data_IF_249799146116
#
_entry.id   IF_249799146116
#
_cell.length_a   1.000
_cell.length_b   1.000
_cell.length_c   1.000
_cell.angle_alpha   90.00
_cell.angle_beta   90.00
_cell.angle_gamma   90.00
#
_symmetry.space_group_name_H-M   'P 1'
#
loop_
_entity.id
_entity.type
_entity.pdbx_description
1 polymer ?
#
# COMPACT_ATOMS: atom_id res chain seq x y z
N UNK A 1 14.94 44.91 -48.96
CA UNK A 1 16.14 45.35 -48.18
C UNK A 1 15.33 45.87 -46.56
N UNK A 2 15.75 45.06 -45.74
CA UNK A 2 15.71 45.47 -44.32
C UNK A 2 14.72 44.40 -43.27
N UNK A 3 15.74 43.92 -42.55
CA UNK A 3 15.78 42.63 -40.87
C UNK A 3 14.41 42.40 -40.47
N UNK A 4 13.83 40.70 -40.99
CA UNK A 4 13.66 40.04 -40.24
C UNK A 4 14.49 40.21 -38.73
N UNK A 5 13.63 40.67 -37.29
CA UNK A 5 14.01 40.23 -36.54
C UNK A 5 13.66 38.83 -36.38
N UNK A 6 15.38 38.64 -35.68
CA UNK A 6 15.19 37.10 -34.82
C UNK A 6 14.55 37.69 -33.92
N UNK A 7 13.73 37.20 -33.61
CA UNK A 7 13.21 36.88 -32.08
C UNK A 7 14.11 36.12 -30.74
N UNK A 8 15.09 37.08 -30.34
CA UNK A 8 15.41 36.01 -28.87
C UNK A 8 14.94 34.64 -28.92
N UNK A 9 16.05 33.49 -29.19
CA UNK A 9 16.31 32.48 -28.56
C UNK A 9 16.18 32.92 -26.89
N UNK A 10 14.81 32.50 -26.60
CA UNK A 10 14.65 33.22 -24.84
C UNK A 10 15.77 31.86 -24.52
N UNK A 11 16.56 32.49 -23.13
CA UNK A 11 17.13 32.20 -22.25
C UNK A 11 16.55 30.38 -22.00
N UNK A 12 17.42 29.05 -21.91
CA UNK A 12 16.84 28.15 -21.50
C UNK A 12 16.17 28.42 -20.51
N UNK A 13 14.59 28.35 -19.88
CA UNK A 13 13.46 28.92 -18.78
C UNK A 13 14.73 27.63 -17.50
N UNK A 14 14.56 28.09 -16.44
CA UNK A 14 15.36 27.26 -15.73
C UNK A 14 15.05 26.00 -15.41
N UNK A 15 15.71 25.23 -15.34
CA UNK A 15 14.83 23.70 -15.34
C UNK A 15 14.10 24.01 -14.13
N UNK A 16 13.24 23.72 -13.59
CA UNK A 16 12.68 22.97 -12.44
C UNK A 16 12.73 22.00 -11.82
N UNK A 17 13.72 22.05 -10.57
CA UNK A 17 14.28 21.22 -10.01
C UNK A 17 13.13 20.01 -8.97
N UNK A 18 11.94 20.67 -9.01
CA UNK A 18 10.40 20.07 -8.40
C UNK A 18 10.09 18.96 -9.22
N UNK A 19 9.87 19.59 -10.51
CA UNK A 19 8.94 18.99 -11.40
C UNK A 19 9.74 17.86 -12.02
N UNK A 20 11.58 18.01 -12.01
CA UNK A 20 12.35 17.15 -12.63
C UNK A 20 12.28 16.10 -11.49
N UNK A 21 12.21 16.56 -10.04
CA UNK A 21 11.79 15.18 -9.18
C UNK A 21 10.78 14.39 -9.11
N UNK A 22 9.85 15.10 -9.31
CA UNK A 22 8.41 14.81 -9.75
C UNK A 22 8.36 13.85 -10.79
N UNK A 23 9.18 14.01 -12.18
CA UNK A 23 9.22 13.59 -13.35
C UNK A 23 10.16 11.79 -13.02
N UNK A 24 11.02 12.20 -12.49
CA UNK A 24 11.98 10.81 -11.90
C UNK A 24 11.16 9.81 -11.44
N UNK A 25 10.54 10.47 -10.29
CA UNK A 25 9.80 9.55 -9.60
C UNK A 25 8.80 8.72 -9.98
N UNK A 26 8.22 9.54 -10.38
CA UNK A 26 6.44 8.87 -11.52
C UNK A 26 7.44 7.76 -12.59
N UNK A 27 8.44 7.98 -13.05
CA UNK A 27 9.22 7.31 -14.03
C UNK A 27 10.14 6.33 -13.56
N UNK A 28 10.33 6.27 -12.49
CA UNK A 28 11.08 5.09 -11.47
C UNK A 28 10.29 4.33 -10.77
N UNK A 29 8.81 4.96 -10.30
CA UNK A 29 7.45 4.15 -9.93
C UNK A 29 6.78 3.42 -10.71
N UNK A 30 6.81 4.10 -11.84
CA UNK A 30 6.16 3.62 -13.03
C UNK A 30 6.83 2.10 -13.36
N UNK A 31 8.35 2.01 -13.72
CA UNK A 31 9.37 1.14 -14.53
C UNK A 31 8.84 0.13 -12.91
N UNK A 32 9.03 0.56 -11.94
CA UNK A 32 9.09 -0.64 -10.47
C UNK A 32 8.07 -1.67 -10.57
N UNK A 33 6.68 -0.90 -11.31
CA UNK A 33 5.30 -1.86 -11.21
C UNK A 33 5.45 -2.60 -12.23
N UNK A 34 5.75 -2.03 -13.47
CA UNK A 34 5.81 -3.12 -14.57
C UNK A 34 6.60 -4.00 -14.57
N UNK A 35 7.76 -3.95 -13.36
CA UNK A 35 9.01 -4.50 -13.05
C UNK A 35 7.87 -6.04 -12.43
N UNK A 36 7.33 -5.40 -11.24
CA UNK A 36 6.93 -5.95 -10.64
C UNK A 36 5.48 -7.29 -11.15
N UNK A 37 4.67 -6.51 -12.12
CA UNK A 37 3.58 -6.98 -12.71
C UNK A 37 4.37 -8.15 -13.77
N UNK A 38 5.36 -8.00 -14.01
CA UNK A 38 6.44 -9.11 -14.89
C UNK A 38 6.81 -9.96 -14.36
N UNK A 39 7.48 -9.97 -13.06
CA UNK A 39 7.53 -10.82 -12.54
C UNK A 39 6.40 -11.75 -11.49
N UNK A 40 5.33 -11.17 -11.42
CA UNK A 40 4.25 -11.85 -10.64
C UNK A 40 3.73 -12.55 -11.66
N UNK A 41 3.17 -12.57 -12.90
CA UNK A 41 2.58 -12.91 -14.40
C UNK A 41 3.97 -13.82 -14.79
N UNK A 42 5.13 -13.66 -14.84
CA UNK A 42 6.15 -14.54 -15.63
C UNK A 42 7.50 -15.36 -14.20
N UNK A 43 6.88 -14.48 -13.41
CA UNK A 43 8.03 -15.95 -12.41
C UNK A 43 7.74 -17.41 -11.98
N UNK A 44 8.51 -18.14 -12.12
CA UNK A 44 8.80 -19.45 -12.39
C UNK A 44 8.43 -19.94 -11.19
N UNK A 45 8.41 -19.34 -9.46
CA UNK A 45 7.74 -19.37 -7.80
C UNK A 45 6.62 -18.85 -7.58
N UNK A 46 6.21 -18.03 -8.59
CA UNK A 46 5.13 -17.66 -7.99
C UNK A 46 3.61 -18.49 -7.94
N UNK A 47 3.47 -18.59 -6.39
CA UNK A 47 2.02 -19.81 -5.84
C UNK A 47 0.93 -18.73 -6.12
N UNK A 48 0.61 -19.62 -6.20
CA UNK A 48 -1.24 -19.30 -6.58
C UNK A 48 -2.08 -18.30 -5.20
N UNK A 49 -1.40 -17.98 -4.30
CA UNK A 49 -1.57 -16.96 -3.49
C UNK A 49 -2.19 -15.73 -3.48
N UNK A 50 -3.10 -15.47 -2.29
CA UNK A 50 -4.18 -13.70 -2.22
C UNK A 50 -2.78 -13.05 -2.37
N UNK A 51 -1.69 -12.80 -2.06
CA UNK A 51 -0.67 -11.89 -2.16
C UNK A 51 -0.40 -11.58 -3.00
N UNK A 52 -0.20 -12.97 -4.30
CA UNK A 52 0.38 -12.66 -5.31
C UNK A 52 -0.63 -11.83 -6.31
N UNK A 53 -1.71 -12.24 -6.07
CA UNK A 53 -3.36 -11.36 -6.63
C UNK A 53 -3.45 -10.24 -6.92
N UNK A 54 -3.19 -9.75 -5.52
CA UNK A 54 -2.93 -8.70 -4.16
C UNK A 54 -2.34 -7.40 -5.25
N UNK A 55 -0.40 -7.96 -5.10
CA UNK A 55 0.35 -7.69 -6.04
C UNK A 55 -0.12 -7.19 -7.37
N UNK A 56 -0.16 -7.97 -8.44
CA UNK A 56 -0.67 -7.88 -9.40
C UNK A 56 -1.97 -6.95 -9.69
N UNK A 57 -3.28 -6.96 -8.45
CA UNK A 57 -4.34 -5.78 -8.62
C UNK A 57 -3.61 -4.41 -8.31
N UNK A 58 -2.95 -3.88 -7.37
CA UNK A 58 -2.42 -2.62 -6.78
C UNK A 58 -1.27 -2.51 -7.76
N UNK A 59 0.01 -3.56 -8.70
CA UNK A 59 0.57 -3.06 -9.38
C UNK A 59 -0.19 -2.48 -10.95
N UNK A 60 -1.66 -2.73 -11.48
CA UNK A 60 -1.96 -2.55 -12.25
C UNK A 60 -2.53 -0.78 -12.23
N UNK A 61 -3.28 -0.95 -10.86
CA UNK A 61 -4.18 0.23 -10.87
C UNK A 61 -2.84 1.61 -9.55
N UNK A 62 -1.82 1.07 -9.32
CA UNK A 62 -0.62 2.00 -9.49
C UNK A 62 -0.24 2.80 -10.47
N UNK A 63 -0.27 2.16 -11.88
CA UNK A 63 0.19 2.25 -13.11
C UNK A 63 -0.96 3.53 -13.55
N UNK A 64 -2.20 3.33 -13.67
CA UNK A 64 -3.21 4.27 -13.07
C UNK A 64 -3.17 5.48 -12.76
N UNK A 65 -2.50 5.14 -11.42
CA UNK A 65 -3.04 6.15 -10.63
C UNK A 65 -1.42 7.74 -10.87
N UNK A 66 -0.32 6.71 -10.65
CA UNK A 66 0.73 7.39 -11.54
C UNK A 66 0.39 8.29 -12.76
N UNK A 67 -0.64 7.42 -13.61
CA UNK A 67 -0.39 8.56 -15.10
C UNK A 67 -1.30 9.73 -14.59
N UNK A 68 -2.33 9.32 -14.02
CA UNK A 68 -3.49 10.52 -13.85
C UNK A 68 -2.39 11.82 -12.97
N UNK A 69 -1.98 11.38 -12.02
CA UNK A 69 -1.51 11.87 -11.41
C UNK A 69 0.05 12.91 -11.75
N UNK A 70 0.50 12.37 -13.00
CA UNK A 70 1.84 12.87 -14.00
C UNK A 70 1.17 13.64 -14.82
N UNK A 71 -0.24 14.04 -14.98
CA UNK A 71 -1.12 14.72 -15.96
C UNK A 71 -1.50 15.78 -15.31
N UNK A 72 -2.42 15.76 -14.23
CA UNK A 72 -2.70 16.54 -13.53
C UNK A 72 -2.13 17.39 -12.34
N UNK A 73 -1.45 16.44 -11.57
CA UNK A 73 -1.12 17.37 -10.45
C UNK A 73 -0.29 18.97 -10.63
N UNK A 74 -0.42 19.87 -9.65
CA UNK A 74 0.32 21.08 -10.10
C UNK A 74 1.67 21.36 -10.52
N UNK A 75 2.17 20.27 -9.95
CA UNK A 75 3.72 19.73 -10.50
C UNK A 75 4.16 19.24 -11.18
N UNK A 76 3.22 18.20 -11.70
CA UNK A 76 3.67 16.95 -12.92
C UNK A 76 4.24 18.01 -14.14
N UNK A 77 4.92 16.33 -14.24
CA UNK A 77 5.95 16.58 -15.28
C UNK A 77 5.57 17.19 -16.75
N UNK A 78 4.59 16.27 -16.96
CA UNK A 78 4.00 16.44 -18.26
C UNK A 78 2.41 17.06 -18.39
N UNK A 79 2.37 18.41 -17.47
CA UNK A 79 1.36 18.97 -17.65
C UNK A 79 0.18 18.63 -19.06
N UNK A 80 -1.22 18.43 -18.86
CA UNK A 80 -1.82 18.10 -19.97
C UNK A 80 -1.54 16.67 -20.71
N UNK A 81 -1.09 15.92 -20.32
CA UNK A 81 -0.82 14.75 -20.95
C UNK A 81 -2.60 13.80 -21.17
N UNK A 82 -3.32 13.85 -20.13
CA UNK A 82 -4.80 13.55 -20.61
C UNK A 82 -5.64 14.75 -21.03
N UNK A 83 -5.94 15.14 -22.00
CA UNK A 83 -6.51 16.63 -22.26
C UNK A 83 -7.92 16.62 -22.01
N UNK A 84 -9.02 15.31 -21.80
CA UNK A 84 -10.19 14.92 -21.40
C UNK A 84 -10.40 15.94 -20.09
N UNK A 85 -11.42 16.95 -20.33
CA UNK A 85 -11.68 17.79 -18.92
C UNK A 85 -12.89 16.97 -17.81
N UNK A 86 -13.61 16.18 -18.38
CA UNK A 86 -14.04 15.02 -17.62
C UNK A 86 -12.94 14.20 -16.96
N UNK A 87 -11.70 14.14 -17.15
CA UNK A 87 -10.75 13.25 -16.78
C UNK A 87 -10.22 14.41 -15.18
N UNK A 88 -9.74 15.22 -15.69
CA UNK A 88 -9.78 16.11 -15.05
C UNK A 88 -10.47 16.63 -13.68
N UNK A 89 -11.62 16.64 -13.90
CA UNK A 89 -12.65 16.90 -13.49
C UNK A 89 -12.95 15.90 -12.16
N UNK A 90 -12.77 14.71 -12.91
CA UNK A 90 -12.91 13.26 -11.85
C UNK A 90 -11.47 12.64 -11.02
N UNK A 91 -10.25 13.79 -11.30
CA UNK A 91 -9.07 13.57 -10.82
C UNK A 91 -9.01 12.83 -9.06
N UNK A 92 -9.47 13.51 -8.62
CA UNK A 92 -9.54 13.04 -6.90
C UNK A 92 -10.55 11.88 -6.84
N UNK A 93 -11.01 11.38 -7.82
CA UNK A 93 -11.98 10.01 -7.79
C UNK A 93 -11.18 9.20 -8.17
N UNK A 94 -10.57 9.45 -9.19
CA UNK A 94 -9.60 8.57 -9.91
C UNK A 94 -8.74 8.34 -8.80
N UNK A 95 -7.87 9.08 -8.00
CA UNK A 95 -7.37 9.21 -6.47
C UNK A 95 -7.56 8.05 -5.53
N UNK A 96 -8.69 8.75 -5.19
CA UNK A 96 -9.58 7.47 -4.29
C UNK A 96 -10.27 5.72 -4.56
N UNK A 97 -10.37 5.72 -5.92
CA UNK A 97 -10.33 4.44 -6.45
C UNK A 97 -8.75 3.92 -6.52
N UNK A 98 -8.31 4.41 -6.84
CA UNK A 98 -6.77 3.79 -6.99
C UNK A 98 -6.17 3.16 -5.63
N UNK A 99 -6.36 4.17 -4.72
CA UNK A 99 -6.21 4.41 -3.46
C UNK A 99 -6.77 3.10 -2.41
N UNK A 100 -7.96 3.02 -2.93
CA UNK A 100 -8.76 2.30 -2.15
C UNK A 100 -8.44 0.81 -2.24
N UNK A 101 -8.25 0.39 -3.41
CA UNK A 101 -7.58 -0.87 -4.32
C UNK A 101 -6.31 -1.69 -3.03
N UNK A 102 -5.10 -1.15 -2.41
CA UNK A 102 -4.30 -1.66 -1.58
C UNK A 102 -4.89 -2.21 -0.39
N UNK A 103 -5.78 -1.29 0.67
CA UNK A 103 -6.59 -1.69 1.71
C UNK A 103 -7.31 -2.73 2.00
N UNK A 104 -8.36 -2.31 0.65
CA UNK A 104 -9.35 -3.31 0.54
C UNK A 104 -8.78 -4.59 0.46
N UNK A 105 -7.73 -4.59 -0.57
CA UNK A 105 -7.01 -6.11 -1.35
C UNK A 105 -6.00 -6.74 0.07
N UNK A 106 -5.78 -6.35 0.93
CA UNK A 106 -4.54 -6.26 2.17
C UNK A 106 -5.68 -7.07 3.19
N UNK A 107 -6.86 -6.54 3.21
CA UNK A 107 -8.06 -7.51 4.29
C UNK A 107 -7.83 -8.82 3.89
N UNK A 108 -7.88 -8.79 2.61
CA UNK A 108 -8.65 -10.76 2.30
C UNK A 108 -6.93 -11.39 2.11
N UNK A 109 -5.36 -10.52 2.23
CA UNK A 109 -4.41 -10.88 2.07
C UNK A 109 -4.10 -11.66 3.40
N UNK A 110 -4.28 -11.06 4.70
CA UNK A 110 -4.35 -11.17 6.27
C UNK A 110 -5.46 -12.34 6.16
N UNK A 111 -6.64 -12.40 6.04
CA UNK A 111 -7.21 -13.56 6.36
C UNK A 111 -6.43 -14.46 5.33
N UNK A 112 -6.63 -14.62 4.21
CA UNK A 112 -5.59 -15.94 3.40
C UNK A 112 -4.27 -16.22 4.71
N UNK A 113 -3.29 -15.54 5.13
CA UNK A 113 -2.24 -15.56 5.80
C UNK A 113 -2.44 -16.59 7.45
N UNK A 114 -3.63 -15.79 8.03
CA UNK A 114 -4.46 -16.31 8.94
C UNK A 114 -4.37 -17.85 9.01
N UNK A 115 -5.25 -17.84 8.10
CA UNK A 115 -6.22 -19.54 7.40
C UNK A 115 -4.57 -19.93 7.36
N UNK A 116 -3.86 -19.91 6.39
CA UNK A 116 -2.53 -20.93 5.76
C UNK A 116 -1.82 -21.19 6.65
N UNK A 117 -1.83 -20.05 7.95
CA UNK A 117 -0.80 -20.06 9.17
C UNK A 117 -1.52 -21.54 9.89
N UNK A 118 -2.43 -21.48 10.08
CA UNK A 118 -3.23 -22.22 10.65
C UNK A 118 -3.53 -23.66 10.40
N UNK A 119 -3.51 -23.32 8.75
CA UNK A 119 -4.01 -24.81 8.00
C UNK A 119 -3.35 -24.80 6.86
N UNK A 120 -2.31 -25.15 6.78
CA UNK A 120 -0.88 -25.51 5.99
C UNK A 120 -1.56 -25.85 4.40
N UNK A 121 -1.93 -27.10 4.51
CA UNK A 121 -2.66 -27.88 3.53
C UNK A 121 -3.37 -27.45 2.38
N UNK A 122 -3.72 -26.15 2.49
CA UNK A 122 -4.58 -25.36 1.82
C UNK A 122 -4.02 -24.58 0.62
N UNK A 123 -2.50 -24.45 1.46
CA UNK A 123 -1.91 -23.75 -0.23
C UNK A 123 -1.39 -24.48 -1.02
N UNK A 124 -1.76 -25.85 -1.46
CA UNK A 124 -1.66 -26.32 -2.61
C UNK A 124 -2.98 -26.16 -3.11
N UNK A 125 -4.51 -26.32 -2.78
CA UNK A 125 -5.81 -26.64 -2.73
C UNK A 125 -5.73 -25.49 -3.89
N UNK A 126 -6.20 -25.75 -4.84
CA UNK A 126 -6.71 -25.49 -6.03
C UNK A 126 -8.25 -24.26 -5.89
N UNK A 127 -8.84 -24.69 -5.58
CA UNK A 127 -10.18 -24.26 -4.77
C UNK A 127 -10.46 -23.16 -3.78
N UNK A 128 -9.55 -23.24 -2.88
CA UNK A 128 -8.88 -21.97 -1.97
C UNK A 128 -8.26 -20.83 -2.83
N UNK A 129 -7.34 -20.76 -3.49
CA UNK A 129 -6.65 -20.03 -4.54
C UNK A 129 -7.52 -19.43 -4.87
N UNK A 130 -8.66 -19.87 -5.98
CA UNK A 130 -9.26 -19.57 -6.59
C UNK A 130 -10.36 -18.67 -5.66
N UNK A 131 -10.89 -19.12 -4.77
CA UNK A 131 -11.80 -18.03 -3.91
C UNK A 131 -11.13 -16.23 -3.72
N UNK A 132 -9.40 -16.78 -3.40
CA UNK A 132 -9.06 -15.51 -3.00
C UNK A 132 -8.55 -14.65 -4.56
N UNK A 133 -8.55 -15.25 -5.71
CA UNK A 133 -8.55 -14.51 -6.80
C UNK A 133 -9.74 -14.16 -7.42
N UNK A 134 -10.88 -14.61 -7.04
CA UNK A 134 -12.11 -14.01 -6.90
C UNK A 134 -12.49 -12.68 -6.16
N UNK A 135 -11.93 -12.89 -5.58
CA UNK A 135 -12.09 -11.72 -4.17
C UNK A 135 -11.17 -10.73 -4.41
N UNK A 136 -10.05 -11.13 -4.50
CA UNK A 136 -9.23 -9.65 -5.08
C UNK A 136 -8.94 -8.95 -5.90
N UNK A 137 -9.55 -9.97 -7.25
CA UNK A 137 -9.78 -9.41 -8.81
C UNK A 137 -10.38 -8.75 -9.29
N UNK A 138 -11.84 -10.07 -9.42
CA UNK A 138 -13.40 -9.70 -9.92
C UNK A 138 -14.20 -8.72 -8.90
N UNK A 139 -14.23 -9.08 -7.48
CA UNK A 139 -15.22 -8.43 -6.81
C UNK A 139 -14.55 -7.11 -6.34
N UNK A 140 -13.42 -6.97 -6.00
CA UNK A 140 -12.73 -5.94 -5.47
C UNK A 140 -12.93 -4.81 -6.33
N UNK A 141 -13.20 -4.67 -7.72
CA UNK A 141 -12.40 -4.08 -8.87
C UNK A 141 -14.23 -3.96 -9.27
N UNK A 142 -15.09 -5.05 -9.20
CA UNK A 142 -16.53 -4.27 -9.55
C UNK A 142 -17.00 -3.67 -8.44
N UNK A 143 -16.46 -3.65 -7.26
CA UNK A 143 -17.39 -2.61 -6.26
C UNK A 143 -16.09 -1.36 -6.36
N UNK A 144 -14.96 -1.88 -6.63
CA UNK A 144 -14.74 -0.15 -6.71
C UNK A 144 -15.17 0.27 -8.03
N UNK A 145 -15.20 -0.62 -9.28
CA UNK A 145 -15.49 0.43 -10.43
C UNK A 145 -16.99 1.15 -10.22
N UNK A 146 -18.48 0.25 -9.64
CA UNK A 146 -19.48 0.60 -9.05
C UNK A 146 -19.56 2.04 -8.37
N UNK A 147 -18.61 1.83 -7.34
CA UNK A 147 -18.68 3.19 -6.61
C UNK A 147 -17.98 4.19 -7.37
N UNK A 148 -17.48 3.96 -8.30
CA UNK A 148 -16.65 5.22 -9.24
C UNK A 148 -17.54 5.61 -10.07
N UNK A 149 -18.45 4.64 -10.41
CA UNK A 149 -19.63 4.93 -11.58
C UNK A 149 -20.91 5.94 -11.08
N UNK A 150 -21.13 5.08 -10.19
CA UNK A 150 -22.24 5.60 -8.80
C UNK A 150 -22.29 6.76 -8.93
N UNK A 151 -21.65 8.01 -8.98
CA UNK A 151 -21.60 9.34 -9.23
C UNK A 151 -22.39 10.00 -10.36
N UNK A 152 -22.42 9.50 -11.20
CA UNK A 152 -23.34 9.69 -12.46
C UNK A 152 -24.62 9.01 -12.59
N UNK A 153 -25.30 8.50 -11.42
CA UNK A 153 -26.80 7.78 -11.38
C UNK A 153 -27.22 9.21 -10.42
N UNK A 154 -28.66 8.97 -11.06
CA UNK A 154 -29.40 9.96 -10.42
C UNK A 154 -29.97 9.52 -9.20
N UNK A 155 -29.07 9.33 -8.07
CA UNK A 155 -29.67 8.88 -6.82
C UNK A 155 -28.78 10.06 -5.72
N UNK A 156 -29.41 10.65 -4.91
CA UNK A 156 -29.27 11.01 -3.44
C UNK A 156 -28.21 10.15 -2.99
N UNK A 157 -27.11 10.46 -3.13
CA UNK A 157 -25.85 9.37 -1.98
C UNK A 157 -26.00 10.18 -1.25
N UNK A 158 -25.55 9.88 -0.06
CA UNK A 158 -25.26 10.41 1.16
C UNK A 158 -23.99 10.74 1.16
N UNK A 159 -23.14 10.47 0.33
CA UNK A 159 -21.35 10.79 0.34
C UNK A 159 -21.35 10.19 -0.62
N UNK A 160 -20.24 10.93 -1.72
CA UNK A 160 -19.81 10.26 -3.33
C UNK A 160 -19.60 9.24 -2.80
N UNK A 161 -20.14 8.09 -3.23
CA UNK A 161 -19.47 6.62 -3.43
C UNK A 161 -18.43 6.02 -2.96
N UNK A 162 -17.23 6.40 -4.21
CA UNK A 162 -15.54 6.22 -3.88
C UNK A 162 -15.23 6.57 -3.58
N UNK A 163 -15.39 8.01 -2.56
CA UNK A 163 -14.70 8.59 -1.18
C UNK A 163 -15.25 7.81 -0.38
N UNK A 164 -16.64 7.37 -0.17
CA UNK A 164 -17.01 6.65 0.80
C UNK A 164 -16.21 5.04 1.25
N UNK A 165 -16.44 4.62 -0.11
CA UNK A 165 -15.86 3.42 -0.33
C UNK A 165 -14.10 3.72 0.53
N UNK A 166 -13.20 4.34 -0.21
CA UNK A 166 -12.12 4.64 -0.03
C UNK A 166 -11.41 4.94 1.95
N UNK A 167 -13.06 5.15 2.53
CA UNK A 167 -12.66 6.02 4.03
C UNK A 167 -13.34 4.77 4.77
N UNK A 168 -14.43 3.89 4.31
CA UNK A 168 -14.63 2.45 4.99
C UNK A 168 -13.66 1.46 4.79
N UNK A 169 -13.14 1.23 3.65
CA UNK A 169 -12.00 0.14 3.53
C UNK A 169 -10.42 0.33 4.42
N UNK A 170 -10.06 1.48 4.31
CA UNK A 170 -9.16 1.98 5.21
C UNK A 170 -9.41 1.98 6.38
N UNK A 171 -10.65 2.31 7.21
CA UNK A 171 -10.83 1.75 8.63
C UNK A 171 -10.87 0.46 8.99
N UNK A 172 -12.09 -0.20 8.24
CA UNK A 172 -11.77 -1.73 8.50
C UNK A 172 -10.31 -2.50 8.41
N UNK A 173 -9.26 -2.10 7.00
CA UNK A 173 -7.84 -2.45 6.94
C UNK A 173 -7.21 -2.02 8.22
N UNK A 174 -7.58 -0.95 8.94
CA UNK A 174 -6.79 -0.47 10.04
C UNK A 174 -7.15 -1.60 11.46
N UNK A 175 -8.79 -1.72 11.36
CA UNK A 175 -8.96 -3.00 12.58
C UNK A 175 -8.47 -4.19 11.98
N UNK A 176 -8.78 -4.70 10.98
CA UNK A 176 -8.12 -6.17 10.49
C UNK A 176 -6.29 -5.82 10.70
N UNK A 177 -6.00 -5.23 10.40
CA UNK A 177 -4.08 -4.73 10.83
C UNK A 177 -4.26 -5.08 12.14
N UNK A 178 -4.90 -4.78 12.69
CA UNK A 178 -4.44 -4.97 14.25
C UNK A 178 -5.26 -6.17 15.38
N UNK A 179 -6.36 -6.72 14.50
CA UNK A 179 -6.60 -8.31 14.24
C UNK A 179 -5.22 -9.20 14.23
N UNK A 180 -4.70 -9.00 13.26
CA UNK A 180 -3.30 -9.75 12.40
C UNK A 180 -2.39 -9.34 13.09
N UNK A 181 -2.14 -8.15 13.88
CA UNK A 181 -0.71 -7.81 14.73
C UNK A 181 -1.54 -8.96 16.20
N UNK A 182 -2.58 -9.07 16.86
CA UNK A 182 -2.76 -10.10 17.67
C UNK A 182 -3.07 -11.56 17.37
N UNK A 183 -2.64 -11.53 16.18
CA UNK A 183 -2.37 -12.88 15.44
C UNK A 183 -1.39 -13.49 15.96
N UNK A 184 -0.29 -12.45 15.05
CA UNK A 184 1.39 -12.74 14.86
C UNK A 184 1.81 -12.42 16.39
N UNK A 185 1.37 -12.20 17.60
CA UNK A 185 1.62 -12.24 18.78
C UNK A 185 1.40 -13.35 19.80
N UNK A 186 0.27 -14.08 19.11
CA UNK A 186 -0.35 -15.21 19.71
C UNK A 186 0.41 -16.23 19.29
N UNK A 187 0.72 -16.04 17.77
CA UNK A 187 1.48 -17.83 17.13
C UNK A 187 2.91 -17.17 17.11
N UNK A 188 3.46 -16.22 17.45
CA UNK A 188 4.88 -16.49 17.80
C UNK A 188 5.07 -17.03 19.28
N UNK A 189 4.14 -17.12 20.27
CA UNK A 189 4.21 -17.63 21.51
C UNK A 189 4.00 -19.01 21.54
N UNK A 190 3.16 -19.69 20.07
CA UNK A 190 2.89 -20.68 19.72
C UNK A 190 3.97 -20.96 18.85
N UNK A 191 5.17 -20.73 18.22
CA UNK A 191 5.91 -21.14 17.27
C UNK A 191 7.40 -21.14 18.46
N UNK A 192 7.08 -20.47 19.03
CA UNK A 192 8.73 -20.45 20.26
C UNK A 192 8.19 -21.67 20.91
N UNK A 193 7.30 -22.00 21.74
CA UNK A 193 6.72 -23.42 22.33
C UNK A 193 6.77 -25.00 21.39
N UNK A 194 6.74 -24.97 20.04
CA UNK A 194 7.27 -25.89 19.59
C UNK A 194 8.59 -25.82 18.90
N UNK A 195 9.13 -24.24 18.64
CA UNK A 195 10.32 -24.60 18.37
C UNK A 195 11.25 -25.46 19.56
N UNK A 196 11.10 -25.20 21.12
CA UNK A 196 11.61 -25.72 22.01
C UNK A 196 11.14 -27.46 22.43
N UNK A 197 10.33 -27.98 22.10
CA UNK A 197 9.51 -29.03 21.93
C UNK A 197 10.16 -29.96 21.20
N UNK A 198 10.87 -29.79 20.11
CA UNK A 198 11.54 -30.64 19.15
C UNK A 198 10.63 -31.43 17.64
N UNK A 199 10.99 -31.46 16.91
CA UNK A 199 11.40 -31.83 15.77
C UNK A 199 10.74 -31.59 14.17
N UNK A 200 10.38 -30.05 14.43
CA UNK A 200 10.27 -29.44 12.83
C UNK A 200 10.44 -28.08 13.12
N UNK A 201 12.03 -27.76 13.72
CA UNK A 201 12.24 -26.10 13.73
C UNK A 201 12.60 -25.41 12.46
N UNK A 202 12.82 -26.00 11.55
CA UNK A 202 13.13 -25.31 9.84
C UNK A 202 11.58 -24.70 9.64
N UNK A 203 10.49 -25.70 9.52
CA UNK A 203 8.57 -25.24 8.99
C UNK A 203 8.52 -24.10 10.16
N UNK A 204 8.40 -24.31 11.11
CA UNK A 204 8.08 -23.17 12.10
C UNK A 204 8.88 -21.67 12.35
N UNK A 205 9.99 -22.11 12.07
CA UNK A 205 10.77 -21.10 11.72
C UNK A 205 10.57 -19.69 10.07
N UNK A 206 10.19 -20.70 9.18
CA UNK A 206 9.77 -20.05 8.16
C UNK A 206 8.54 -19.36 8.23
N UNK A 207 7.64 -19.95 8.73
CA UNK A 207 6.27 -19.55 9.17
C UNK A 207 6.32 -18.37 10.28
N UNK A 208 6.86 -18.23 11.14
CA UNK A 208 7.31 -17.00 11.85
C UNK A 208 7.58 -16.13 11.16
N UNK A 209 8.54 -16.14 10.13
CA UNK A 209 9.22 -14.92 9.76
C UNK A 209 8.12 -14.76 8.61
N UNK A 210 7.59 -15.48 7.70
CA UNK A 210 6.67 -15.18 6.46
C UNK A 210 5.54 -14.32 7.16
N UNK A 211 5.14 -14.65 8.40
CA UNK A 211 3.87 -13.95 8.66
C UNK A 211 4.19 -12.69 9.30
N UNK A 212 5.67 -11.98 10.07
CA UNK A 212 5.88 -11.16 10.64
C UNK A 212 6.71 -10.33 9.47
N UNK A 213 6.99 -10.25 8.01
CA UNK A 213 7.25 -9.89 7.14
C UNK A 213 6.15 -9.21 6.17
N UNK A 214 4.83 -9.95 6.53
CA UNK A 214 3.78 -9.64 6.10
C UNK A 214 2.93 -8.48 6.30
N UNK A 215 3.32 -8.10 8.28
CA UNK A 215 3.07 -6.77 8.64
C UNK A 215 3.60 -5.19 8.20
N UNK A 216 5.34 -5.31 7.80
CA UNK A 216 5.33 -4.18 7.41
C UNK A 216 5.23 -3.63 5.36
N UNK A 217 4.87 -5.37 5.45
CA UNK A 217 4.19 -5.46 4.08
C UNK A 217 2.97 -4.42 4.17
N UNK A 218 2.08 -4.16 4.50
CA UNK A 218 0.62 -3.75 4.84
C UNK A 218 1.08 -2.43 5.56
N UNK A 219 1.46 -2.26 6.68
CA UNK A 219 1.89 -1.52 7.61
C UNK A 219 2.17 0.23 6.61
N UNK A 220 3.22 -0.37 6.08
CA UNK A 220 4.27 0.81 5.71
C UNK A 220 3.49 1.70 4.43
N UNK A 221 3.00 0.89 3.61
CA UNK A 221 1.84 1.86 2.35
C UNK A 221 1.11 2.47 3.27
N UNK A 222 0.53 2.11 4.00
CA UNK A 222 -1.07 2.75 4.91
C UNK A 222 -0.59 3.44 5.74
N UNK A 223 1.00 3.68 6.62
CA UNK A 223 1.03 4.88 6.87
C UNK A 223 1.26 6.48 6.02
N UNK A 224 1.64 5.84 4.61
CA UNK A 224 1.98 6.56 3.64
C UNK A 224 0.71 6.83 2.87
N UNK A 225 -0.56 6.25 3.26
CA UNK A 225 -1.49 6.67 2.40
C UNK A 225 -2.48 7.47 3.96
N UNK A 226 -2.20 7.19 4.97
CA UNK A 226 -2.61 7.64 6.28
C UNK A 226 -3.04 9.48 6.05
N UNK A 227 -2.30 10.38 6.02
CA UNK A 227 -1.93 11.88 5.42
C UNK A 227 -2.86 11.86 4.42
N UNK A 228 -3.08 10.87 3.32
CA UNK A 228 -4.36 11.71 2.30
C UNK A 228 -5.42 10.95 2.19
N UNK A 229 -5.09 10.12 3.49
CA UNK A 229 -7.29 9.66 3.87
C UNK A 229 -7.38 10.65 4.77
N UNK A 230 -6.54 11.32 5.47
CA UNK A 230 -7.05 11.97 6.87
C UNK A 230 -7.49 12.86 5.63
N UNK A 231 -7.11 13.84 4.82
CA UNK A 231 -7.59 14.88 3.71
C UNK A 231 -9.00 14.59 3.39
N UNK A 232 -9.48 13.49 2.97
CA UNK A 232 -10.27 13.10 2.54
C UNK A 232 -11.41 12.44 3.49
N UNK A 233 -11.08 12.58 5.06
CA UNK A 233 -11.90 12.18 6.08
C UNK A 233 -12.17 13.58 6.85
N UNK A 234 -11.39 15.04 6.45
CA UNK A 234 -11.62 15.83 6.91
C UNK A 234 -13.19 16.45 6.28
N UNK A 235 -13.29 16.45 5.06
CA UNK A 235 -14.53 16.95 4.60
C UNK A 235 -15.56 15.84 5.46
N UNK A 236 -15.95 14.36 5.68
CA UNK A 236 -16.65 13.82 6.16
C UNK A 236 -16.45 14.21 7.70
N UNK A 237 -15.56 14.23 8.06
CA UNK A 237 -15.73 14.79 10.00
C UNK A 237 -16.53 16.52 10.06
N UNK A 238 -15.82 17.00 9.01
CA UNK A 238 -16.58 18.27 8.68
C UNK A 238 -17.61 18.33 8.82
N UNK A 239 -18.42 17.93 7.91
CA UNK A 239 -19.72 17.68 7.47
C UNK A 239 -21.04 16.79 8.05
N UNK A 240 -19.83 15.82 8.98
CA UNK A 240 -21.08 15.62 10.31
C UNK A 240 -20.43 15.45 11.54
N UNK A 241 -19.11 15.25 11.70
CA UNK A 241 -19.21 14.77 13.03
C UNK A 241 -18.76 16.78 14.01
N UNK A 242 -17.95 17.54 13.35
CA UNK A 242 -17.75 18.50 13.60
C UNK A 242 -19.70 19.41 14.02
N UNK A 243 -20.71 18.81 12.78
CA UNK A 243 -21.79 19.10 13.08
C UNK A 243 -22.56 18.44 13.88
N UNK A 244 -22.42 17.60 13.79
CA UNK A 244 -23.44 16.48 15.14
C UNK A 244 -22.21 17.12 16.40
N UNK A 245 -20.78 17.37 16.80
CA UNK A 245 -20.65 17.64 17.97
C UNK A 245 -21.47 19.57 18.55
N UNK A 246 -21.88 20.48 17.25
CA UNK A 246 -22.17 21.52 17.65
C UNK A 246 -23.35 21.63 17.95
N UNK A 247 -24.15 20.04 17.30
CA UNK A 247 -26.12 20.30 17.18
C UNK A 247 -26.02 19.57 19.39
N UNK A 248 -25.11 19.16 19.38
CA UNK A 248 -25.19 18.71 20.57
C UNK A 248 -24.45 19.33 21.82
N UNK A 249 -24.71 20.24 22.08
CA UNK A 249 -23.86 21.51 22.69
C UNK A 249 -22.67 21.19 23.03
N UNK A 250 -21.54 20.61 22.43
CA UNK A 250 -19.94 20.46 22.80
C UNK A 250 -19.06 21.49 21.74
N UNK A 251 -19.92 22.36 21.47
CA UNK A 251 -19.29 24.02 20.69
C UNK A 251 -18.73 24.82 21.57
N UNK A 252 -19.30 24.94 22.91
CA UNK A 252 -19.14 25.88 23.95
C UNK A 252 -17.80 25.91 24.95
N UNK A 253 -16.92 26.46 24.94
CA UNK A 253 -16.36 26.63 25.60
C UNK A 253 -14.49 27.35 25.20
N UNK A 254 -14.49 28.85 25.53
CA UNK A 254 -13.95 29.84 25.60
C UNK A 254 -12.51 29.10 26.22
N UNK A 255 -10.98 29.02 25.17
CA UNK A 255 -9.97 28.87 25.51
C UNK A 255 -8.93 27.91 25.42
N UNK A 256 -8.90 26.52 25.29
CA UNK A 256 -8.34 25.53 24.84
C UNK A 256 -8.49 25.05 23.48
N UNK A 257 -9.50 24.85 23.06
CA UNK A 257 -9.63 24.59 21.59
C UNK A 257 -9.09 25.24 20.42
N UNK A 258 -8.36 26.85 20.43
CA UNK A 258 -7.32 27.51 19.81
C UNK A 258 -6.55 26.84 19.03
N UNK A 259 -5.59 26.26 20.83
CA UNK A 259 -4.24 25.72 20.36
C UNK A 259 -4.58 24.11 19.99
N UNK A 260 -5.37 23.38 19.85
CA UNK A 260 -5.41 22.39 19.74
C UNK A 260 -5.92 23.11 17.74
N UNK A 261 -6.59 23.40 17.62
CA UNK A 261 -7.47 24.10 15.90
C UNK A 261 -5.71 24.63 15.71
N UNK A 262 -5.07 25.24 16.02
CA UNK A 262 -3.96 25.85 15.31
C UNK A 262 -2.93 24.91 15.03
N UNK A 263 -2.98 24.08 16.02
CA UNK A 263 -1.87 22.70 15.82
C UNK A 263 -2.10 21.64 14.96
N UNK A 264 -3.48 21.62 14.67
CA UNK A 264 -4.09 20.44 13.88
C UNK A 264 -4.12 21.52 12.40
N UNK A 265 -4.05 22.40 12.60
CA UNK A 265 -3.95 23.14 10.95
C UNK A 265 -2.54 23.33 10.25
N UNK A 266 -1.29 23.90 11.40
CA UNK A 266 0.06 23.15 11.10
C UNK A 266 0.09 21.94 10.91
N UNK A 267 -0.61 20.76 11.30
CA UNK A 267 -0.12 19.39 10.86
C UNK A 267 -1.28 18.81 9.97
N UNK A 268 -2.11 19.63 9.36
CA UNK A 268 -2.69 19.55 8.51
C UNK A 268 -1.71 20.30 7.08
N UNK A 269 -1.21 21.38 7.21
CA UNK A 269 -0.45 22.37 6.42
C UNK A 269 0.78 21.16 5.80
N UNK A 270 1.47 21.25 6.99
CA UNK A 270 2.82 20.27 6.28
C UNK A 270 1.66 19.00 5.72
N UNK A 271 1.04 18.01 6.46
CA UNK A 271 0.57 16.92 5.67
C UNK A 271 -0.28 17.16 4.05
N UNK A 272 -0.24 18.64 3.71
CA UNK A 272 -0.89 19.00 2.37
C UNK A 272 0.68 19.25 1.74
N UNK A 273 1.70 19.34 2.77
CA UNK A 273 2.79 19.70 1.94
C UNK A 273 3.61 18.48 1.50
N UNK A 274 3.33 17.38 2.01
CA UNK A 274 3.81 16.10 2.08
C UNK A 274 3.48 15.05 1.35
N UNK A 275 1.93 15.58 1.28
CA UNK A 275 1.21 14.35 0.58
C UNK A 275 1.44 14.25 -1.06
N UNK A 276 2.02 14.79 -1.59
CA UNK A 276 2.05 14.57 -3.14
C UNK A 276 3.63 13.60 -3.32
N UNK A 277 4.61 14.20 -2.55
CA UNK A 277 5.55 13.02 -2.41
C UNK A 277 5.29 11.58 -1.75
N UNK A 278 4.27 11.59 -0.64
CA UNK A 278 3.55 10.22 -0.32
C UNK A 278 2.61 9.74 -1.40
N UNK A 279 2.46 10.54 -1.69
CA UNK A 279 0.98 9.41 -3.29
C UNK A 279 2.19 8.76 -4.43
N UNK A 280 3.32 10.05 -4.37
CA UNK A 280 4.29 9.87 -5.44
C UNK A 280 5.31 8.16 -4.78
N UNK A 281 5.58 7.69 -3.99
CA UNK A 281 6.56 7.11 -3.28
C UNK A 281 5.90 5.92 -3.10
N UNK A 282 4.41 5.52 -2.62
CA UNK A 282 3.75 4.51 -2.49
C UNK A 282 4.18 3.51 -3.31
N UNK A 283 3.90 3.88 -4.44
CA UNK A 283 3.95 2.51 -5.69
C UNK A 283 5.33 1.95 -5.14
N UNK A 284 6.05 2.82 -5.28
CA UNK A 284 7.59 2.64 -5.50
C UNK A 284 8.31 1.75 -3.84
N UNK A 285 7.27 2.34 -2.99
CA UNK A 285 7.30 1.63 -1.24
C UNK A 285 6.54 0.07 -1.53
N UNK A 286 5.42 -0.13 -1.98
CA UNK A 286 4.78 -1.26 -2.32
C UNK A 286 5.52 -2.44 -2.86
N UNK A 287 6.52 -2.12 -3.84
CA UNK A 287 7.51 -2.62 -5.19
C UNK A 287 8.32 -3.14 -4.33
N UNK A 288 9.00 -2.24 -3.36
CA UNK A 288 10.51 -2.53 -2.62
C UNK A 288 10.52 -3.48 -1.08
N UNK A 289 8.78 -3.34 -0.63
CA UNK A 289 8.60 -3.89 0.31
C UNK A 289 8.02 -5.56 -0.27
N UNK A 290 7.25 -5.15 -1.65
CA UNK A 290 7.48 -6.85 -1.86
C UNK A 290 8.11 -7.75 -2.24
N UNK A 291 9.23 -6.90 -2.67
CA UNK A 291 10.48 -7.90 -3.18
C UNK A 291 11.55 -8.23 -1.79
N UNK A 292 11.51 -7.33 -0.57
CA UNK A 292 11.90 -7.81 0.77
C UNK A 292 11.28 -8.23 1.52
N UNK A 293 10.02 -8.40 1.59
CA UNK A 293 8.81 -8.71 2.44
C UNK A 293 8.20 -10.48 2.18
N UNK A 294 8.36 -10.11 1.10
CA UNK A 294 7.36 -11.96 0.01
C UNK A 294 8.49 -12.56 -0.19
N UNK A 295 8.37 -14.01 -0.05
CA UNK A 295 9.42 -14.60 0.07
C UNK A 295 9.23 -15.10 -1.71
N UNK A 296 8.12 -15.70 -2.43
CA UNK A 296 8.35 -15.69 -3.47
C UNK A 296 8.65 -14.69 -4.44
N UNK A 297 8.43 -13.01 -3.81
CA UNK A 297 9.68 -12.36 -4.72
C UNK A 297 11.13 -12.16 -4.75
N UNK A 298 11.32 -12.36 -3.24
CA UNK A 298 12.76 -12.67 -2.75
C UNK A 298 13.50 -14.03 -3.77
N UNK A 299 13.07 -14.95 -3.36
CA UNK A 299 13.22 -16.14 -4.50
C UNK A 299 13.93 -15.81 -6.01
N UNK A 300 12.54 -14.99 -6.88
CA UNK A 300 13.46 -14.52 -7.81
C UNK A 300 14.27 -13.95 -8.31
N UNK A 301 14.92 -13.23 -7.17
CA UNK A 301 15.71 -12.22 -7.50
C UNK A 301 17.47 -12.86 -7.14
N UNK A 302 17.00 -14.09 -6.84
CA UNK A 302 18.51 -14.67 -6.90
C UNK A 302 18.51 -16.12 -5.77
N UNK A 303 18.92 -17.82 -6.32
CA UNK A 303 19.26 -18.75 -5.13
C UNK A 303 19.78 -18.54 -4.16
N UNK A 304 20.94 -17.54 -4.15
CA UNK A 304 21.84 -17.38 -3.03
C UNK A 304 22.14 -15.80 -1.90
N UNK A 305 20.67 -15.36 -2.25
CA UNK A 305 20.59 -13.77 -1.37
C UNK A 305 19.05 -14.61 -0.44
N UNK A 306 19.36 -15.59 -0.34
CA UNK A 306 18.29 -15.98 1.38
C UNK A 306 18.85 -14.39 2.45
N UNK A 307 18.54 -13.24 2.54
CA UNK A 307 18.68 -12.72 3.80
C UNK A 307 19.43 -14.15 4.76
N UNK A 308 20.31 -13.92 4.75
CA UNK A 308 21.59 -15.20 5.75
C UNK A 308 20.69 -15.05 7.19
N UNK A 309 20.04 -16.36 7.26
CA UNK A 309 19.49 -16.64 8.23
C UNK A 309 20.57 -16.54 9.31
N UNK A 310 22.05 -16.74 9.17
CA UNK A 310 23.12 -16.13 10.20
C UNK A 310 22.71 -15.06 10.66
N UNK A 311 22.39 -13.85 9.77
CA UNK A 311 22.39 -12.25 10.62
C UNK A 311 21.40 -12.46 11.47
N UNK A 312 19.47 -13.12 11.84
CA UNK A 312 19.21 -13.26 12.72
C UNK A 312 19.48 -14.17 13.70
N UNK A 313 19.90 -15.07 13.49
CA UNK A 313 20.34 -16.37 14.01
C UNK A 313 21.86 -15.86 14.81
N UNK A 314 22.62 -15.49 14.47
CA UNK A 314 24.01 -14.98 15.45
C UNK A 314 23.37 -13.87 16.54
N UNK A 315 22.53 -12.89 15.94
CA UNK A 315 22.35 -12.45 17.15
C UNK A 315 20.81 -12.92 18.24
N UNK A 316 20.37 -14.26 17.82
CA UNK A 316 20.14 -15.38 18.71
C UNK A 316 20.96 -15.82 19.77
N UNK A 317 21.87 -16.35 18.77
CA UNK A 317 22.92 -17.40 19.17
C UNK A 317 23.60 -16.33 20.44
N UNK A 318 23.97 -15.06 20.14
CA UNK A 318 24.35 -14.09 21.22
C UNK A 318 23.54 -13.68 22.67
N UNK A 319 22.49 -14.34 22.31
CA UNK A 319 21.87 -14.27 23.42
C UNK A 319 21.43 -15.84 24.17
N UNK A 320 21.80 -17.06 23.30
CA UNK A 320 22.06 -18.12 24.21
C UNK A 320 23.44 -19.23 23.52
N UNK A 321 24.36 -18.70 24.80
CA UNK A 321 25.70 -19.33 24.17
C UNK A 321 25.39 -21.03 23.94
N UNK A 322 24.57 -21.88 24.88
CA UNK A 322 24.40 -23.48 24.69
C UNK A 322 23.62 -23.98 23.73
N UNK A 323 23.21 -23.33 22.98
CA UNK A 323 22.26 -23.94 21.82
C UNK A 323 23.07 -25.27 21.06
N UNK A 324 22.40 -26.11 20.22
CA UNK A 324 23.34 -27.02 20.12
C UNK A 324 24.06 -26.47 18.68
N UNK A 325 25.24 -26.84 18.10
CA UNK A 325 25.99 -26.36 16.86
C UNK A 325 25.12 -27.23 16.02
N UNK A 326 25.20 -26.07 14.96
CA UNK A 326 24.61 -26.76 13.28
C UNK A 326 25.86 -26.90 12.72
N UNK A 327 26.24 -28.41 12.85
CA UNK A 327 27.22 -29.09 11.80
C UNK A 327 26.34 -28.98 9.93
N UNK A 328 26.32 -28.17 9.56
CA UNK A 328 26.10 -28.72 8.18
C UNK A 328 26.97 -29.68 7.53
N UNK A 329 25.67 -31.27 7.62
CA UNK A 329 26.74 -32.08 7.01
C UNK A 329 26.32 -32.12 4.94
N UNK A 330 27.71 -31.78 4.48
CA UNK A 330 27.92 -32.33 3.16
C UNK A 330 26.99 -33.74 3.06
N UNK A 331 25.92 -33.86 1.98
CA UNK A 331 26.27 -35.03 1.17
C UNK A 331 25.97 -35.10 -0.01
N UNK A 332 26.72 -36.31 -0.91
CA UNK A 332 27.15 -36.11 -2.43
C UNK A 332 26.10 -36.29 -3.36
#
# INVERSE_FOLDING_TARGET
MVRKQIGNKGSPKPVDPDKTAYGVMISVSGAACILLLYMTLFGQRMRRTAIRWHVINCSWWSILHLISYGSSAEKAPWPNFIISEDWRDSYKEVECFTRSIFPFGMIFVYFEAMIRTCVPSLSDNWIFNMIFFLLLIPYLNIIAMFCFFAKWMEVDWFYPPIEFLNLFTYVIFCLVTIVYLIFCLIQSGFCCFVIFSRNNHKRTAYTFIEMWLLFPYGLIPAIMYGPSFGFTSLEFVRKFFLKWLMENGFGGGTGEGGEFMETMMKVAEYAITAMPWFVLLVPLAQVSLAVICIEMFREQVGPHRVLNFEYFSVNLAILYPNGPSFRCGNKA
#
